data_IF_361841115265
#
_entry.id   IF_361841115265
#
_cell.length_a   1.000
_cell.length_b   1.000
_cell.length_c   1.000
_cell.angle_alpha   90.00
_cell.angle_beta   90.00
_cell.angle_gamma   90.00
#
_symmetry.space_group_name_H-M   'P 1'
#
loop_
_entity.id
_entity.type
_entity.pdbx_description
1 polymer ?
#
# COMPACT_ATOMS: atom_id res chain seq x y z
N UNK A 1 5.87 -13.20 -10.25
CA UNK A 1 4.88 -13.32 -9.41
C UNK A 1 3.50 -12.59 -10.11
N UNK A 2 2.45 -12.62 -9.85
CA UNK A 2 1.08 -12.02 -10.08
C UNK A 2 0.16 -11.39 -9.02
N UNK A 3 0.74 -11.52 -8.23
CA UNK A 3 0.03 -10.84 -7.00
C UNK A 3 1.02 -10.43 -5.55
N UNK A 4 0.84 -8.86 -5.30
CA UNK A 4 2.08 -8.98 -3.83
C UNK A 4 1.08 -8.15 -2.85
N UNK A 5 1.24 -8.42 -1.73
CA UNK A 5 0.02 -7.94 -0.68
C UNK A 5 1.56 -7.66 0.30
N UNK A 6 1.43 -6.52 1.02
CA UNK A 6 2.32 -5.48 2.00
C UNK A 6 1.60 -5.48 2.88
N UNK A 7 2.00 -5.76 4.32
CA UNK A 7 1.34 -5.90 5.23
C UNK A 7 2.05 -5.99 6.31
N UNK A 8 3.35 -5.21 6.34
CA UNK A 8 4.54 -5.49 6.95
C UNK A 8 4.96 -5.17 8.78
N UNK A 9 6.04 -4.12 9.06
CA UNK A 9 5.77 -3.55 10.14
C UNK A 9 5.15 -2.29 10.64
N UNK A 10 4.49 -1.97 9.45
CA UNK A 10 3.67 -0.40 9.31
C UNK A 10 4.42 0.91 9.19
N UNK A 11 5.60 0.99 9.41
CA UNK A 11 6.83 1.88 9.34
C UNK A 11 6.86 2.16 8.13
N UNK A 12 7.16 3.58 7.47
CA UNK A 12 7.31 4.09 6.68
C UNK A 12 8.28 3.82 5.59
N UNK A 13 9.57 3.51 6.37
CA UNK A 13 10.66 2.93 6.06
C UNK A 13 10.64 1.20 5.47
N UNK A 14 9.97 0.50 6.43
CA UNK A 14 9.21 -0.52 6.34
C UNK A 14 8.44 -1.16 4.90
N UNK A 15 7.64 -0.37 5.05
CA UNK A 15 6.82 -0.44 4.21
C UNK A 15 7.27 0.14 1.98
N UNK A 16 8.18 1.12 2.30
CA UNK A 16 8.87 1.61 1.30
C UNK A 16 10.05 0.39 0.37
N UNK A 17 10.83 0.03 1.85
CA UNK A 17 11.89 -1.08 1.20
C UNK A 17 11.05 -2.21 0.84
N UNK A 18 9.71 -3.20 1.58
CA UNK A 18 9.31 -3.87 1.22
C UNK A 18 8.60 -3.53 -0.67
N UNK A 19 8.50 -2.48 -0.87
CA UNK A 19 7.72 -1.88 -2.26
C UNK A 19 8.92 -2.35 -2.87
N UNK A 20 10.20 -1.25 -2.54
CA UNK A 20 12.02 -1.52 -3.30
C UNK A 20 12.05 -2.77 -3.57
N UNK A 21 11.83 -3.55 -2.54
CA UNK A 21 12.75 -5.04 -2.92
C UNK A 21 11.70 -6.11 -3.72
N UNK A 22 10.18 -5.86 -3.76
CA UNK A 22 9.58 -6.88 -3.69
C UNK A 22 8.78 -6.53 -5.57
N UNK A 23 8.44 -5.32 -5.58
CA UNK A 23 7.73 -4.36 -6.75
C UNK A 23 8.27 -5.43 -7.75
N UNK A 24 9.50 -5.71 -8.79
CA UNK A 24 9.79 -5.52 -9.29
C UNK A 24 9.93 -7.63 -10.03
N UNK A 25 9.45 -8.40 -8.81
CA UNK A 25 8.79 -9.72 -8.81
C UNK A 25 7.91 -10.01 -9.55
N UNK A 26 6.73 -8.87 -9.15
CA UNK A 26 5.25 -8.64 -9.74
C UNK A 26 5.46 -8.41 -11.13
N UNK A 27 5.05 -9.54 -12.23
CA UNK A 27 5.19 -9.21 -13.40
C UNK A 27 4.10 -8.12 -14.38
N UNK A 28 4.11 -7.92 -15.60
CA UNK A 28 3.39 -7.14 -16.04
C UNK A 28 2.11 -8.15 -16.33
N UNK A 29 0.77 -6.86 -15.76
CA UNK A 29 -0.41 -7.23 -15.50
C UNK A 29 -0.70 -8.28 -14.01
N UNK A 30 0.27 -7.73 -13.16
CA UNK A 30 0.42 -8.33 -11.61
C UNK A 30 -0.28 -7.36 -10.86
N UNK A 31 -0.69 -7.50 -9.58
CA UNK A 31 -1.06 -6.12 -8.50
C UNK A 31 -0.37 -6.29 -7.23
N UNK A 32 0.07 -4.99 -6.98
CA UNK A 32 0.64 -4.83 -5.52
C UNK A 32 -0.54 -4.19 -4.56
N UNK A 33 -0.40 -4.86 -3.71
CA UNK A 33 -1.93 -4.33 -2.84
C UNK A 33 -1.12 -3.82 -1.89
N UNK A 34 -1.59 -3.03 -0.34
CA UNK A 34 -1.11 -2.19 0.96
C UNK A 34 -2.20 -2.57 1.53
N UNK A 35 -2.00 -2.80 2.98
CA UNK A 35 -3.12 -2.86 4.01
C UNK A 35 -2.96 -1.16 4.75
N UNK A 36 -3.58 -0.86 5.44
CA UNK A 36 -3.39 0.43 6.31
C UNK A 36 -3.46 1.95 5.48
N UNK A 37 -4.42 2.28 4.41
CA UNK A 37 -4.03 3.28 3.94
C UNK A 37 -4.73 4.42 4.27
N UNK A 38 -5.52 4.00 5.06
CA UNK A 38 -6.53 5.48 5.67
C UNK A 38 -5.71 5.95 7.17
N UNK A 39 -5.75 6.94 6.88
CA UNK A 39 -5.03 7.81 8.30
C UNK A 39 -5.35 7.07 9.74
N UNK A 40 -4.64 6.82 10.30
CA UNK A 40 -5.25 6.64 11.61
C UNK A 40 -3.90 7.06 12.55
N UNK A 41 -4.48 6.59 13.80
CA UNK A 41 -3.52 6.38 15.13
C UNK A 41 -2.28 6.13 14.79
N UNK A 42 -0.73 6.74 14.53
CA UNK A 42 0.48 6.24 14.46
C UNK A 42 0.65 4.49 14.82
N UNK A 43 0.27 4.10 15.97
CA UNK A 43 0.24 3.01 16.17
C UNK A 43 -0.36 2.04 16.08
N UNK A 44 -1.31 2.26 14.52
CA UNK A 44 -1.87 1.40 14.14
C UNK A 44 -2.09 1.63 12.45
N UNK A 45 -1.62 2.36 12.17
CA UNK A 45 -1.35 2.24 10.67
C UNK A 45 0.24 2.82 10.15
N UNK A 46 1.16 3.25 11.13
CA UNK A 46 2.06 3.83 10.98
C UNK A 46 2.28 4.89 9.62
N UNK A 47 3.35 4.43 9.11
CA UNK A 47 3.71 5.10 7.90
C UNK A 47 3.06 4.24 6.63
N UNK A 48 2.22 3.89 6.35
CA UNK A 48 1.76 3.37 5.23
C UNK A 48 0.93 4.49 4.47
N UNK A 49 -0.30 5.34 5.17
CA UNK A 49 -1.01 6.35 4.41
C UNK A 49 0.23 7.44 4.36
N UNK A 50 1.53 7.42 4.79
CA UNK A 50 2.22 8.37 4.18
C UNK A 50 2.79 7.91 2.44
N UNK A 51 2.92 6.44 2.89
CA UNK A 51 4.42 6.44 1.14
C UNK A 51 3.07 5.43 0.28
N UNK A 52 1.67 5.20 0.44
CA UNK A 52 0.49 5.36 -0.14
C UNK A 52 0.28 6.62 -1.12
N UNK A 53 0.24 8.08 -0.01
CA UNK A 53 -0.18 9.05 -1.06
C UNK A 53 1.15 9.56 -1.97
N UNK A 54 2.74 8.82 -1.85
CA UNK A 54 3.22 9.31 -2.65
C UNK A 54 3.74 8.47 -3.85
N UNK A 55 3.19 7.32 -3.92
CA UNK A 55 3.41 6.22 -4.96
C UNK A 55 2.21 6.46 -5.25
N UNK A 56 0.96 6.42 -4.91
CA UNK A 56 -0.48 5.94 -5.98
C UNK A 56 -0.30 6.34 -7.38
N UNK A 57 -0.44 8.17 -7.14
CA UNK A 57 -0.49 8.46 -8.45
C UNK A 57 0.16 8.46 -9.71
N UNK A 58 1.52 7.45 -9.59
CA UNK A 58 2.50 6.96 -10.37
C UNK A 58 1.73 5.66 -11.42
N UNK A 59 0.90 5.30 -10.81
CA UNK A 59 0.10 3.97 -11.34
C UNK A 59 -1.10 4.18 -11.53
N UNK A 60 -1.90 2.48 -12.13
CA UNK A 60 -3.09 2.49 -11.80
C UNK A 60 -3.58 2.30 -10.96
N UNK A 61 -4.63 2.55 -10.00
CA UNK A 61 -4.63 2.53 -8.97
C UNK A 61 -6.31 2.31 -8.38
N UNK A 62 -6.38 1.53 -7.22
CA UNK A 62 -8.26 1.23 -6.00
C UNK A 62 -7.86 1.28 -5.07
N UNK A 63 -8.59 2.67 -4.44
CA UNK A 63 -9.11 2.39 -3.03
C UNK A 63 -9.42 1.55 -2.48
N UNK A 64 -9.67 0.31 -1.76
CA UNK A 64 -10.74 -0.17 -1.11
C UNK A 64 -11.08 0.23 0.23
N UNK A 65 -11.76 1.58 0.46
CA UNK A 65 -12.26 1.86 1.84
C UNK A 65 -13.32 2.32 2.29
N UNK A 66 -14.05 1.65 3.35
CA UNK A 66 -15.28 2.21 3.43
C UNK A 66 -15.70 3.13 3.88
N UNK A 67 -14.77 3.83 4.95
CA UNK A 67 -15.14 5.35 5.61
C UNK A 67 -13.64 6.01 5.56
N UNK A 68 -13.14 7.10 4.80
CA UNK A 68 -11.68 7.45 5.39
C UNK A 68 -11.88 8.26 6.82
N UNK A 69 -12.63 8.44 7.42
CA UNK A 69 -12.77 8.90 9.24
C UNK A 69 -12.58 7.56 9.84
N UNK A 70 -12.51 6.34 9.22
CA UNK A 70 -12.71 5.30 9.98
C UNK A 70 -11.25 5.17 11.20
N UNK A 71 -10.39 5.81 11.02
CA UNK A 71 -8.97 5.82 11.54
C UNK A 71 -7.92 4.59 11.20
N UNK A 72 -8.20 3.92 10.45
CA UNK A 72 -7.51 2.77 9.74
C UNK A 72 -7.95 1.68 9.15
N UNK A 73 -7.00 0.67 8.31
CA UNK A 73 -7.37 -0.19 7.37
C UNK A 73 -7.48 0.15 6.29
N UNK A 74 -8.29 -0.29 5.57
CA UNK A 74 -8.46 0.01 3.75
C UNK A 74 -7.23 -0.77 3.42
N UNK A 75 -7.24 -0.98 1.72
CA UNK A 75 -6.85 -1.75 0.82
C UNK A 75 -6.66 -0.85 -0.56
N UNK A 76 -5.47 0.00 -0.42
CA UNK A 76 -4.75 0.34 -1.68
C UNK A 76 -4.26 -0.80 -2.43
N UNK A 77 -4.53 -0.69 -4.17
CA UNK A 77 -3.98 -1.50 -4.95
C UNK A 77 -3.52 -0.85 -6.13
N UNK A 78 -2.13 -1.25 -6.34
CA UNK A 78 -1.54 -0.49 -8.02
C UNK A 78 -1.38 -1.74 -8.90
N UNK A 79 -1.67 -1.22 -9.96
CA UNK A 79 -1.92 -2.43 -11.33
C UNK A 79 -0.33 -1.90 -11.91
N UNK A 80 0.37 -3.22 -12.33
CA UNK A 80 1.53 -3.62 -12.96
C UNK A 80 1.71 -3.11 -14.28
N UNK A 81 2.02 -2.77 -15.36
CA UNK A 81 2.02 -2.56 -16.58
C UNK A 81 2.96 -2.28 -17.12
#
# INVERSE_FOLDING_TARGET
>A
MSFLFIDGDHTYEGVKKDFEMYSNLVGEGGIIAFHDIVPGPAESVGGVPMFWNEIKHQFDYVELVKDWKQGGFGIGAIFMR
#
